data_IF_322232535783
#
_entry.id   IF_322232535783
#
_cell.length_a   1.000
_cell.length_b   1.000
_cell.length_c   1.000
_cell.angle_alpha   90.00
_cell.angle_beta   90.00
_cell.angle_gamma   90.00
#
_symmetry.space_group_name_H-M   'P 1'
#
loop_
_entity.id
_entity.type
_entity.pdbx_description
1 polymer ?
#
# COMPACT_ATOMS: atom_id res chain seq x y z
N UNK A 1 22.45 -7.80 -4.10
CA UNK A 1 21.90 -7.71 -2.49
C UNK A 1 23.30 -7.17 -1.57
N UNK A 2 23.91 -5.79 -1.86
CA UNK A 2 24.50 -5.22 -1.11
C UNK A 2 23.82 -4.70 0.07
N UNK A 3 24.25 -5.02 1.17
CA UNK A 3 23.11 -4.70 2.44
C UNK A 3 23.38 -3.09 2.66
N UNK A 4 24.11 -2.52 2.18
CA UNK A 4 24.54 -0.99 2.08
C UNK A 4 23.87 -0.40 1.21
N UNK A 5 22.99 -0.62 0.39
CA UNK A 5 22.05 -0.11 -0.51
C UNK A 5 20.72 -0.14 -0.08
N UNK A 6 20.03 1.02 0.24
CA UNK A 6 18.71 1.02 0.35
C UNK A 6 17.53 0.21 -0.40
N UNK A 7 18.24 0.17 -1.89
CA UNK A 7 17.35 -0.13 -3.29
C UNK A 7 17.49 -1.58 -3.42
N UNK A 8 18.49 -2.35 -2.79
CA UNK A 8 18.69 -3.92 -2.92
C UNK A 8 17.60 -4.59 -1.85
N UNK A 9 16.92 -3.64 -1.03
CA UNK A 9 15.81 -4.67 -0.20
C UNK A 9 14.98 -4.17 -0.30
N UNK A 10 13.74 -5.36 -0.15
CA UNK A 10 12.23 -5.74 -0.53
C UNK A 10 11.58 -4.53 -0.05
N UNK A 11 10.68 -4.16 -0.49
CA UNK A 11 9.55 -3.11 0.53
C UNK A 11 8.59 -4.00 1.10
N UNK A 12 8.00 -4.68 0.66
CA UNK A 12 7.49 -5.66 1.46
C UNK A 12 7.84 -7.65 1.69
N UNK A 13 7.71 -7.54 2.84
CA UNK A 13 8.38 -9.04 3.14
C UNK A 13 7.17 -10.09 3.59
N UNK A 14 6.24 -9.63 4.06
CA UNK A 14 4.93 -10.33 4.47
C UNK A 14 4.12 -10.61 4.02
N UNK A 15 4.04 -10.56 2.62
CA UNK A 15 3.13 -11.05 1.62
C UNK A 15 4.16 -11.77 0.70
N UNK A 16 3.23 -13.06 0.36
CA UNK A 16 1.69 -12.94 0.22
C UNK A 16 1.78 -14.42 2.15
N UNK A 17 2.99 -14.61 2.20
CA UNK A 17 2.63 -15.29 3.81
C UNK A 17 3.52 -14.72 4.76
N UNK A 18 3.24 -14.66 5.98
CA UNK A 18 3.75 -13.69 6.89
C UNK A 18 4.57 -14.88 7.38
N UNK A 19 6.31 -14.10 7.55
CA UNK A 19 7.27 -14.99 8.47
C UNK A 19 6.87 -15.21 9.79
N UNK A 20 7.59 -15.99 9.94
CA UNK A 20 7.49 -16.35 11.88
C UNK A 20 8.37 -15.33 12.24
N UNK A 21 7.58 -14.76 14.00
CA UNK A 21 9.02 -14.17 14.89
C UNK A 21 10.17 -14.35 14.87
N UNK A 22 10.77 -15.65 14.64
CA UNK A 22 12.05 -16.20 14.82
C UNK A 22 12.98 -15.73 13.55
N UNK A 23 12.11 -16.08 12.37
CA UNK A 23 12.69 -15.76 11.12
C UNK A 23 12.59 -14.03 10.99
N UNK A 24 11.71 -13.27 11.19
CA UNK A 24 12.33 -11.88 11.52
C UNK A 24 13.26 -11.28 12.30
N UNK A 25 13.40 -12.00 13.91
CA UNK A 25 14.25 -11.16 14.53
C UNK A 25 16.06 -11.98 14.18
N UNK A 26 16.19 -13.08 13.22
CA UNK A 26 17.27 -13.16 13.01
C UNK A 26 17.33 -12.16 11.51
N UNK A 27 16.59 -11.42 10.92
CA UNK A 27 16.68 -10.97 9.89
C UNK A 27 17.45 -9.70 10.30
N UNK A 28 16.60 -9.15 11.35
CA UNK A 28 16.96 -7.92 11.94
C UNK A 28 18.40 -7.61 12.73
N UNK A 29 18.77 -9.06 12.72
CA UNK A 29 20.05 -9.42 13.52
C UNK A 29 20.90 -9.32 12.37
N UNK A 30 20.74 -9.40 11.19
CA UNK A 30 21.93 -9.74 10.33
C UNK A 30 21.92 -8.60 9.36
N UNK A 31 20.73 -7.80 8.88
CA UNK A 31 20.27 -6.64 8.62
C UNK A 31 19.14 -5.66 8.91
N UNK A 32 20.31 -4.89 9.56
CA UNK A 32 19.36 -4.15 11.17
C UNK A 32 18.63 -3.09 9.92
N UNK A 33 19.03 -2.79 8.81
CA UNK A 33 18.16 -1.69 8.23
C UNK A 33 17.26 -2.05 7.56
N UNK A 34 16.49 -3.34 7.53
CA UNK A 34 15.49 -3.44 7.29
C UNK A 34 14.11 -3.78 8.74
N UNK A 35 15.06 -2.86 9.66
CA UNK A 35 14.05 -2.97 10.99
C UNK A 35 12.72 -2.46 10.73
N UNK A 36 12.27 -1.06 9.96
CA UNK A 36 11.11 -1.05 9.16
C UNK A 36 10.23 -2.10 8.49
N UNK A 37 10.70 -2.73 7.68
CA UNK A 37 10.16 -3.79 6.85
C UNK A 37 9.37 -4.97 8.17
N UNK A 38 10.66 -5.53 8.42
CA UNK A 38 10.18 -6.38 9.67
C UNK A 38 9.09 -5.78 10.93
N UNK A 39 8.99 -4.56 11.45
CA UNK A 39 8.43 -4.27 12.21
C UNK A 39 6.82 -3.90 11.79
N UNK A 40 6.75 -3.91 10.71
CA UNK A 40 5.04 -3.37 9.87
C UNK A 40 4.98 -5.29 9.52
N UNK A 41 5.55 -6.11 9.01
CA UNK A 41 5.03 -7.70 9.40
C UNK A 41 5.06 -7.97 11.01
N UNK A 42 5.71 -7.21 11.86
CA UNK A 42 4.99 -7.68 13.40
C UNK A 42 3.68 -7.16 13.13
N UNK A 43 2.83 -5.79 12.80
CA UNK A 43 1.97 -5.14 12.89
C UNK A 43 1.00 -6.19 12.30
N UNK A 44 1.01 -6.73 11.17
CA UNK A 44 0.84 -7.66 10.34
C UNK A 44 0.03 -8.96 11.57
N UNK A 45 1.48 -9.52 11.79
CA UNK A 45 1.18 -10.78 12.57
C UNK A 45 0.82 -11.10 13.72
N UNK A 46 1.06 -9.19 14.58
CA UNK A 46 0.84 -9.44 16.08
C UNK A 46 1.90 -9.85 16.88
N UNK A 47 2.93 -9.90 16.14
CA UNK A 47 4.33 -10.01 17.29
C UNK A 47 4.71 -8.60 17.74
N UNK A 48 3.89 -8.69 18.93
CA UNK A 48 3.78 -7.04 19.66
C UNK A 48 5.15 -7.24 20.52
N UNK A 49 5.80 -8.17 21.14
CA UNK A 49 7.13 -8.11 22.13
C UNK A 49 8.16 -7.80 21.33
N UNK A 50 8.36 -8.81 19.91
CA UNK A 50 9.21 -8.27 18.60
C UNK A 50 9.05 -6.68 18.53
N UNK A 51 7.65 -6.52 18.02
CA UNK A 51 7.72 -4.81 17.77
C UNK A 51 8.12 -3.85 18.66
N UNK A 52 8.12 -4.40 19.89
CA UNK A 52 8.38 -3.31 21.14
C UNK A 52 10.18 -3.30 20.91
N UNK A 53 10.97 -4.45 20.68
CA UNK A 53 12.08 -4.39 20.57
C UNK A 53 12.98 -3.54 19.67
N UNK A 54 11.96 -3.85 18.70
CA UNK A 54 12.51 -2.38 16.88
C UNK A 54 11.58 -1.26 17.17
N UNK A 55 10.79 -0.90 17.98
CA UNK A 55 10.53 0.34 18.71
C UNK A 55 10.98 1.71 19.11
N UNK A 56 12.18 0.89 20.17
CA UNK A 56 13.41 1.19 20.18
C UNK A 56 14.56 2.36 19.41
N UNK A 57 14.76 1.48 17.77
CA UNK A 57 15.52 1.45 16.91
C UNK A 57 14.38 2.19 15.71
N UNK A 58 13.64 2.36 15.41
CA UNK A 58 12.45 3.20 14.50
C UNK A 58 11.78 3.98 15.00
N UNK A 59 11.06 5.00 14.30
CA UNK A 59 10.19 6.22 15.02
C UNK A 59 9.02 5.51 14.47
N UNK A 60 8.58 6.22 15.28
CA UNK A 60 6.73 5.56 15.28
C UNK A 60 5.97 5.55 14.25
N UNK A 61 5.86 5.26 13.49
CA UNK A 61 5.17 5.17 11.72
C UNK A 61 3.93 4.81 11.70
N UNK A 62 3.10 5.99 10.58
CA UNK A 62 1.70 5.63 10.68
C UNK A 62 1.39 4.98 9.80
N UNK A 63 1.95 4.17 8.78
CA UNK A 63 1.38 3.11 8.10
C UNK A 63 1.77 1.76 8.97
N UNK A 64 2.66 1.29 9.56
CA UNK A 64 2.72 0.03 10.76
C UNK A 64 1.34 0.05 12.08
N UNK A 65 0.52 1.45 11.97
CA UNK A 65 -0.36 1.85 13.20
C UNK A 65 -1.39 1.42 11.93
N UNK A 66 -1.45 1.78 10.89
CA UNK A 66 -2.74 1.65 10.37
C UNK A 66 -2.73 0.00 10.05
N UNK A 67 -1.66 -0.33 8.96
CA UNK A 67 -1.20 -1.95 8.77
C UNK A 67 -1.94 -2.55 10.34
N UNK A 68 -1.50 -2.66 11.44
CA UNK A 68 -1.71 -3.12 12.85
C UNK A 68 -3.24 -2.86 13.27
N UNK A 69 -3.72 -1.66 13.15
CA UNK A 69 -5.68 -1.83 13.31
C UNK A 69 -6.17 -2.30 12.52
N UNK A 70 -5.71 -2.21 11.02
CA UNK A 70 -6.60 -3.25 9.91
C UNK A 70 -6.68 -4.45 10.02
N UNK A 71 -5.51 -4.91 10.34
CA UNK A 71 -5.53 -6.69 11.16
C UNK A 71 -5.85 -6.74 12.62
N UNK A 72 -6.41 -6.29 13.21
CA UNK A 72 -6.90 -6.58 14.69
C UNK A 72 -5.87 -6.55 15.57
N UNK A 73 -4.71 -5.80 15.55
CA UNK A 73 -3.58 -5.76 16.45
C UNK A 73 -3.28 -4.86 17.43
N UNK A 74 -4.14 -4.30 18.35
CA UNK A 74 -4.61 -2.98 18.97
C UNK A 74 -3.44 -2.87 19.44
N UNK A 75 -2.61 -4.03 20.08
CA UNK A 75 -1.57 -3.80 21.22
C UNK A 75 -0.38 -2.66 20.24
N UNK A 76 -0.44 -3.16 18.91
CA UNK A 76 0.74 -2.26 18.22
C UNK A 76 0.30 -0.79 18.14
N UNK A 77 -0.71 -1.00 17.78
CA UNK A 77 -1.53 0.08 17.32
C UNK A 77 -1.48 0.90 18.18
N UNK A 78 -1.64 0.91 19.26
CA UNK A 78 -2.02 1.82 20.82
C UNK A 78 -0.72 2.24 21.12
N UNK A 79 0.42 1.15 21.28
CA UNK A 79 1.97 1.95 21.46
C UNK A 79 2.52 2.57 20.51
N UNK A 80 1.78 2.53 18.77
CA UNK A 80 2.11 3.80 18.14
C UNK A 80 1.42 5.15 18.15
N UNK A 81 0.26 5.28 18.82
CA UNK A 81 -0.81 6.15 19.06
C UNK A 81 -0.08 6.88 20.17
N UNK A 82 -0.27 6.34 21.32
CA UNK A 82 0.48 6.86 22.64
C UNK A 82 1.54 7.62 22.37
N UNK A 83 2.62 7.47 21.09
CA UNK A 83 4.02 8.17 21.06
C UNK A 83 3.65 9.95 20.99
N UNK A 84 3.95 10.68 21.50
CA UNK A 84 3.94 11.95 21.49
C UNK A 84 4.25 12.63 19.56
N UNK A 85 5.33 11.87 19.11
CA UNK A 85 5.00 12.12 17.67
C UNK A 85 4.85 10.95 16.82
N UNK A 86 4.21 10.83 15.58
CA UNK A 86 4.32 10.13 14.55
C UNK A 86 4.96 10.05 13.39
N UNK A 87 5.50 9.71 12.49
CA UNK A 87 5.54 9.94 11.63
C UNK A 87 5.66 9.44 10.32
N UNK A 88 5.51 10.00 8.94
CA UNK A 88 5.60 9.09 7.56
C UNK A 88 6.94 9.13 7.00
N UNK A 89 7.38 7.35 7.16
CA UNK A 89 8.64 6.86 7.06
C UNK A 89 8.45 6.38 5.37
N UNK A 90 7.20 5.42 5.24
CA UNK A 90 6.97 4.70 4.23
C UNK A 90 6.23 5.24 3.45
N UNK A 91 6.73 5.32 2.02
CA UNK A 91 6.11 5.91 1.11
C UNK A 91 6.00 4.70 0.22
N UNK A 92 4.39 3.89 -0.24
CA UNK A 92 3.68 2.81 -0.80
C UNK A 92 3.76 3.20 -2.16
N UNK A 93 3.78 4.34 -2.35
CA UNK A 93 3.94 5.09 -4.33
C UNK A 93 4.97 4.80 -4.60
N UNK A 94 5.88 5.09 -3.83
CA UNK A 94 7.42 5.31 -4.37
C UNK A 94 8.38 3.68 -4.32
N UNK A 95 7.58 3.00 -3.64
CA UNK A 95 8.40 2.09 -2.33
C UNK A 95 9.82 2.50 -1.90
N UNK A 96 9.55 3.52 -1.01
CA UNK A 96 10.76 4.42 -0.52
C UNK A 96 10.48 3.83 1.37
N UNK A 97 11.72 3.98 1.73
CA UNK A 97 11.69 4.25 3.07
C UNK A 97 12.64 5.59 3.41
N UNK A 98 11.95 6.58 3.74
CA UNK A 98 12.81 8.15 3.82
C UNK A 98 12.82 7.95 5.51
N UNK A 99 14.48 7.59 5.78
CA UNK A 99 14.42 7.60 7.40
C UNK A 99 15.25 9.21 7.76
N UNK A 100 15.32 9.65 6.77
CA UNK A 100 16.60 11.25 7.44
C UNK A 100 15.40 12.59 7.14
N UNK A 101 14.28 12.44 6.39
CA UNK A 101 13.60 13.66 6.09
C UNK A 101 12.48 13.60 6.78
N UNK A 102 12.18 12.17 7.34
CA UNK A 102 10.54 11.97 7.67
C UNK A 102 10.00 12.97 8.44
N UNK A 103 8.60 13.60 7.75
CA UNK A 103 8.10 14.71 8.52
C UNK A 103 6.74 14.14 9.58
N UNK A 104 6.87 14.73 10.51
CA UNK A 104 5.63 14.71 11.99
C UNK A 104 4.47 14.54 10.99
N UNK A 105 3.37 13.20 10.80
CA UNK A 105 2.39 12.86 10.67
C UNK A 105 0.95 12.18 11.33
N UNK A 106 0.10 12.62 10.74
CA UNK A 106 -0.94 11.99 11.10
C UNK A 106 -1.65 10.89 10.29
N UNK A 107 -2.88 9.94 11.06
CA UNK A 107 -3.02 8.50 10.29
C UNK A 107 -3.64 9.36 8.94
N UNK A 108 -3.22 8.75 7.94
CA UNK A 108 -3.96 9.71 6.76
C UNK A 108 -4.80 8.19 5.76
N UNK A 109 -5.39 7.43 6.06
CA UNK A 109 -5.76 6.41 5.58
C UNK A 109 -5.38 5.96 3.88
N UNK A 110 -4.28 6.57 4.13
CA UNK A 110 -3.49 6.07 2.55
C UNK A 110 -2.06 5.04 2.90
N UNK A 111 -2.23 4.08 3.37
CA UNK A 111 -1.52 3.05 3.33
C UNK A 111 -1.96 1.72 2.71
N UNK A 112 -0.76 1.08 1.98
CA UNK A 112 -1.40 -0.15 1.26
C UNK A 112 -1.31 -1.20 2.13
N UNK A 113 -2.58 -1.62 2.73
CA UNK A 113 -2.70 -2.29 3.78
C UNK A 113 -2.85 -3.88 3.52
N UNK A 114 -2.59 -4.77 4.27
CA UNK A 114 -2.79 -6.04 3.58
C UNK A 114 -4.16 -6.47 3.13
N UNK A 115 -5.32 -5.82 3.75
CA UNK A 115 -6.59 -6.67 2.79
C UNK A 115 -6.56 -5.86 1.24
N UNK A 116 -6.16 -4.86 1.03
CA UNK A 116 -6.08 -4.19 -0.36
C UNK A 116 -4.73 -5.21 -0.61
N UNK A 117 -3.91 -5.97 -0.57
CA UNK A 117 -2.91 -6.81 -1.29
C UNK A 117 -3.94 -7.67 -1.41
N UNK A 118 -4.67 -8.46 -0.92
CA UNK A 118 -5.95 -9.72 -1.63
C UNK A 118 -6.57 -9.46 -2.30
N UNK A 119 -6.61 -8.03 -2.73
CA UNK A 119 -7.53 -8.05 -3.79
C UNK A 119 -6.93 -8.85 -5.41
N UNK A 120 -7.34 -9.23 -5.92
CA UNK A 120 -6.27 -9.84 -6.81
C UNK A 120 -7.19 -9.14 -8.15
N UNK A 121 -6.81 -9.31 -9.49
CA UNK A 121 -7.37 -8.73 -10.70
C UNK A 121 -7.15 -9.70 -11.72
N UNK A 122 -8.14 -9.89 -12.66
CA UNK A 122 -7.89 -10.58 -13.78
C UNK A 122 -6.66 -10.23 -14.55
N UNK A 123 -5.95 -10.67 -15.59
CA UNK A 123 -5.32 -10.30 -16.60
C UNK A 123 -6.19 -10.21 -17.92
N UNK A 124 -6.44 -9.00 -18.61
CA UNK A 124 -7.13 -8.73 -19.75
C UNK A 124 -6.12 -9.14 -21.01
N UNK A 125 -6.84 -9.98 -21.63
CA UNK A 125 -5.58 -10.06 -22.84
C UNK A 125 -5.43 -8.60 -24.00
N UNK A 126 -4.69 -8.81 -24.05
CA UNK A 126 -4.03 -7.00 -24.87
C UNK A 126 -5.55 -7.66 -26.31
N UNK A 127 -6.10 -6.17 -26.76
CA UNK A 127 -6.94 -6.27 -27.75
C UNK A 127 -6.08 -5.48 -28.81
N UNK A 128 -5.50 -6.43 -29.22
CA UNK A 128 -4.38 -6.25 -30.99
C UNK A 128 -5.54 -5.43 -31.77
N UNK A 129 -5.03 -4.91 -32.70
CA UNK A 129 -5.39 -4.84 -33.67
C UNK A 129 -5.44 -6.02 -34.31
N UNK A 130 -6.15 -7.29 -35.38
CA UNK A 130 -5.95 -8.22 -35.90
C UNK A 130 -4.91 -7.42 -37.24
N UNK A 131 -4.10 -8.52 -37.12
CA UNK A 131 -3.21 -8.00 -38.22
C UNK A 131 -3.51 -8.71 -39.67
N UNK A 132 -3.88 -8.13 -40.18
CA UNK A 132 -4.68 -8.56 -41.58
C UNK A 132 -3.93 -7.55 -42.70
N UNK A 133 -2.60 -6.65 -42.39
CA UNK A 133 -2.34 -6.27 -42.95
C UNK A 133 -0.79 -5.65 -42.88
N UNK A 134 0.41 -6.64 -43.19
CA UNK A 134 1.86 -7.05 -43.30
C UNK A 134 2.20 -5.39 -43.49
N UNK A 135 3.28 -4.67 -42.57
CA UNK A 135 3.93 -3.75 -42.93
C UNK A 135 3.65 -2.28 -41.86
N UNK A 136 5.24 -2.02 -40.87
CA UNK A 136 5.28 -0.81 -40.40
C UNK A 136 5.67 -1.23 -39.08
N UNK A 137 6.79 -1.32 -38.59
CA UNK A 137 7.88 -0.79 -37.28
C UNK A 137 7.61 0.77 -37.05
N UNK A 138 6.46 0.54 -36.36
CA UNK A 138 5.85 1.57 -35.49
C UNK A 138 7.40 2.13 -34.04
N UNK A 139 7.68 2.87 -33.96
CA UNK A 139 8.66 2.99 -32.91
C UNK A 139 8.25 2.23 -31.66
N UNK A 140 8.88 1.96 -30.69
CA UNK A 140 8.51 2.04 -29.36
C UNK A 140 8.11 3.26 -28.69
N UNK A 141 7.85 4.20 -28.92
CA UNK A 141 7.05 5.34 -28.23
C UNK A 141 6.13 5.23 -26.89
N UNK A 142 6.14 4.93 -25.83
CA UNK A 142 5.80 4.93 -24.72
C UNK A 142 5.59 6.41 -24.12
N UNK A 143 5.76 7.08 -25.27
CA UNK A 143 5.18 8.78 -25.25
C UNK A 143 4.58 9.17 -25.41
N UNK A 144 3.58 9.52 -23.94
CA UNK A 144 2.34 10.11 -23.90
C UNK A 144 1.22 10.13 -24.50
N UNK A 145 0.26 9.16 -24.17
CA UNK A 145 -0.81 8.98 -24.48
C UNK A 145 -1.99 9.65 -23.88
N UNK A 146 -2.00 11.54 -24.11
CA UNK A 146 -2.76 11.97 -23.68
C UNK A 146 -4.43 12.01 -23.43
N UNK A 147 -4.88 11.31 -24.45
CA UNK A 147 -6.47 10.95 -24.70
C UNK A 147 -6.81 9.53 -24.18
N UNK A 148 -5.79 8.57 -23.81
CA UNK A 148 -6.37 7.62 -23.56
C UNK A 148 -6.45 6.76 -24.30
N UNK A 149 -6.10 6.79 -25.66
CA UNK A 149 -6.81 6.25 -26.91
C UNK A 149 -5.69 4.91 -27.26
N UNK A 150 -4.42 5.10 -26.75
CA UNK A 150 -3.48 3.40 -26.80
C UNK A 150 -3.89 2.13 -26.48
N UNK A 151 -3.44 1.14 -26.38
CA UNK A 151 -3.74 0.12 -26.82
C UNK A 151 -4.34 0.01 -24.94
N UNK A 152 -5.23 -0.72 -24.74
CA UNK A 152 -5.58 -0.42 -23.36
C UNK A 152 -4.53 -1.54 -22.76
N UNK A 153 -3.71 -1.20 -21.63
CA UNK A 153 -3.17 -2.04 -20.77
C UNK A 153 -3.86 -3.11 -20.36
N UNK A 154 -2.82 -4.18 -20.84
CA UNK A 154 -3.86 -6.05 -19.97
C UNK A 154 -4.32 -6.10 -18.63
N UNK A 155 -3.55 -4.77 -17.82
CA UNK A 155 -4.11 -4.79 -16.68
C UNK A 155 -4.21 -3.35 -16.34
N UNK A 156 -4.86 -2.91 -14.90
CA UNK A 156 -5.07 -1.77 -14.54
C UNK A 156 -4.17 -1.34 -13.89
N UNK A 157 -3.70 -0.21 -13.59
CA UNK A 157 -2.52 0.15 -12.86
C UNK A 157 -3.14 0.04 -11.44
N UNK A 158 -2.65 -0.44 -10.66
CA UNK A 158 -3.18 -0.61 -9.11
C UNK A 158 -2.41 1.06 -8.23
N UNK A 159 -3.42 1.68 -7.29
CA UNK A 159 -2.50 2.75 -7.10
C UNK A 159 -1.29 2.58 -5.74
N UNK A 160 -1.45 0.94 -5.10
CA UNK A 160 -0.09 0.72 -4.70
C UNK A 160 0.57 -0.53 -5.41
N UNK A 161 1.93 -0.86 -5.39
CA UNK A 161 2.60 -1.59 -6.32
C UNK A 161 3.41 -2.40 -5.25
N UNK A 162 2.70 -2.13 -4.08
CA UNK A 162 4.04 -2.93 -3.28
C UNK A 162 4.61 -4.62 -3.43
N UNK A 163 3.84 -5.52 -3.79
CA UNK A 163 4.21 -6.36 -4.13
C UNK A 163 4.73 -6.67 -5.93
N UNK A 164 4.85 -5.80 -6.01
CA UNK A 164 5.89 -5.76 -7.57
C UNK A 164 5.01 -6.46 -8.71
N UNK A 165 3.45 -7.08 -8.25
CA UNK A 165 3.23 -7.81 -9.08
C UNK A 165 1.93 -7.46 -9.97
N UNK A 166 1.52 -5.94 -9.85
CA UNK A 166 0.46 -5.58 -10.13
C UNK A 166 -1.00 -6.21 -9.60
N UNK A 167 -0.65 -7.36 -8.59
CA UNK A 167 -1.77 -8.00 -8.15
C UNK A 167 -2.57 -8.97 -8.84
N UNK A 168 -1.88 -9.45 -9.79
CA UNK A 168 -2.56 -9.92 -11.01
C UNK A 168 -2.51 -11.42 -10.80
N UNK A 169 -4.19 -12.08 -10.84
CA UNK A 169 -4.51 -13.34 -10.52
C UNK A 169 -3.77 -14.38 -11.62
N UNK A 170 -2.39 -14.53 -11.08
CA UNK A 170 -1.83 -15.94 -11.76
C UNK A 170 -2.09 -17.24 -11.72
N UNK A 171 -3.46 -17.40 -11.23
CA UNK A 171 -4.00 -19.00 -11.69
C UNK A 171 -5.40 -18.92 -12.22
N UNK A 172 -5.26 -17.80 -12.67
CA UNK A 172 -6.74 -17.46 -14.43
C UNK A 172 -8.13 -18.11 -13.37
N UNK A 173 -8.28 -17.95 -12.63
CA UNK A 173 -9.82 -18.46 -12.08
C UNK A 173 -10.48 -17.33 -12.17
N UNK A 174 -10.00 -16.08 -13.18
CA UNK A 174 -10.86 -14.54 -13.05
C UNK A 174 -10.33 -14.53 -11.44
N UNK A 175 -10.01 -13.35 -11.49
CA UNK A 175 -10.25 -12.22 -10.17
C UNK A 175 -11.77 -12.05 -9.99
N UNK A 176 -12.59 -12.91 -9.57
CA UNK A 176 -13.53 -12.94 -9.80
C UNK A 176 -14.42 -12.17 -10.73
N UNK A 177 -14.78 -11.98 -11.94
CA UNK A 177 -15.32 -10.92 -12.96
C UNK A 177 -16.98 -10.28 -12.47
N UNK A 178 -17.22 -10.05 -10.82
CA UNK A 178 -17.86 -10.30 -10.29
C UNK A 178 -18.33 -10.00 -9.11
N UNK A 179 -16.86 -10.61 -8.11
CA UNK A 179 -16.68 -10.21 -6.62
C UNK A 179 -15.23 -9.96 -6.98
N UNK A 180 -14.92 -9.16 -6.83
CA UNK A 180 -13.90 -8.28 -6.46
C UNK A 180 -14.72 -8.38 -4.59
N UNK A 181 -14.14 -9.72 -4.08
CA UNK A 181 -14.66 -9.78 -2.85
C UNK A 181 -13.99 -9.01 -1.93
N UNK A 182 -14.46 -7.73 -2.03
CA UNK A 182 -13.84 -6.65 -1.01
C UNK A 182 -14.39 -6.81 0.63
N UNK A 183 -13.00 -7.15 0.48
CA UNK A 183 -12.19 -7.74 2.08
C UNK A 183 -12.22 -6.73 3.18
N UNK A 184 -12.02 -5.49 2.60
CA UNK A 184 -12.46 -4.22 3.14
C UNK A 184 -13.90 -4.10 3.59
N UNK A 185 -14.10 -3.63 4.71
CA UNK A 185 -15.89 -3.41 5.27
C UNK A 185 -15.84 -2.38 4.47
N UNK A 186 -17.35 -2.50 3.87
CA UNK A 186 -18.54 -1.42 2.96
C UNK A 186 -17.56 0.11 3.30
N UNK A 187 -16.68 0.56 2.60
CA UNK A 187 -15.65 1.69 2.48
C UNK A 187 -16.60 3.32 2.34
N UNK A 188 -17.65 2.92 1.87
CA UNK A 188 -18.71 3.90 1.49
C UNK A 188 -19.57 4.61 2.49
N UNK A 189 -19.58 3.54 4.01
CA UNK A 189 -20.05 3.99 5.05
C UNK A 189 -18.96 4.98 5.70
N UNK A 190 -17.90 4.32 6.14
CA UNK A 190 -16.92 5.32 6.58
C UNK A 190 -16.64 6.74 5.52
N UNK A 191 -16.39 6.48 4.64
CA UNK A 191 -16.38 7.35 3.92
C UNK A 191 -17.12 8.67 3.98
N UNK A 192 -18.58 8.08 3.57
CA UNK A 192 -19.76 8.90 3.89
C UNK A 192 -19.97 9.58 5.41
N UNK A 193 -19.28 8.58 6.27
CA UNK A 193 -19.65 9.61 7.86
C UNK A 193 -18.06 10.35 7.74
N UNK A 194 -16.88 10.16 7.17
CA UNK A 194 -15.75 11.23 7.34
C UNK A 194 -16.60 12.66 6.38
N UNK A 195 -17.19 12.28 5.45
CA UNK A 195 -17.65 13.47 4.07
C UNK A 195 -18.90 14.00 5.04
N UNK A 196 -19.22 13.60 5.71
CA UNK A 196 -20.94 14.37 6.67
C UNK A 196 -20.40 15.13 7.98
N UNK A 197 -18.87 14.91 8.65
CA UNK A 197 -18.80 15.34 9.82
C UNK A 197 -17.44 16.19 9.54
N UNK A 198 -17.12 17.00 10.72
CA UNK A 198 -15.54 17.76 10.75
C UNK A 198 -14.54 16.56 10.77
N UNK A 199 -13.70 17.16 9.81
CA UNK A 199 -12.80 16.39 9.31
C UNK A 199 -11.39 15.85 10.89
N UNK A 200 -11.39 14.61 10.82
CA UNK A 200 -10.86 14.01 12.16
C UNK A 200 -9.62 14.35 12.07
N UNK A 201 -8.47 14.66 12.69
CA UNK A 201 -6.97 14.52 12.89
C UNK A 201 -6.51 13.55 12.24
N UNK A 202 -6.72 12.57 12.86
CA UNK A 202 -6.43 10.56 12.54
C UNK A 202 -7.79 10.41 11.87
N UNK A 203 -7.55 10.26 10.63
CA UNK A 203 -8.23 9.41 9.15
C UNK A 203 -8.44 7.84 9.43
N UNK A 204 -9.78 7.35 9.78
CA UNK A 204 -9.48 5.75 9.49
C UNK A 204 -9.33 5.53 7.95
N UNK A 205 -8.92 4.19 7.92
CA UNK A 205 -8.69 3.63 6.74
C UNK A 205 -10.13 3.04 5.44
N UNK A 206 -10.02 3.99 4.65
CA UNK A 206 -11.25 3.47 3.79
C UNK A 206 -11.10 3.84 2.18
N UNK A 207 -11.92 3.93 1.41
CA UNK A 207 -11.87 3.97 0.39
C UNK A 207 -11.76 5.21 0.03
N UNK A 208 -10.65 6.26 -0.75
CA UNK A 208 -10.93 7.64 -0.94
C UNK A 208 -11.81 8.38 -2.07
N UNK A 209 -12.17 7.15 -2.93
CA UNK A 209 -12.59 7.54 -4.10
C UNK A 209 -13.73 8.76 -3.93
N UNK A 210 -14.50 8.34 -3.38
CA UNK A 210 -15.99 9.58 -3.07
C UNK A 210 -15.28 10.84 -2.36
N UNK A 211 -14.17 10.85 -1.26
CA UNK A 211 -14.06 11.81 -0.55
C UNK A 211 -13.63 11.99 -1.34
N UNK A 212 -12.23 12.21 -2.74
CA UNK A 212 -11.36 13.03 -3.56
C UNK A 212 -12.72 13.88 -4.64
N UNK A 213 -14.06 12.93 -5.30
CA UNK A 213 -14.55 13.51 -5.91
C UNK A 213 -15.71 14.65 -5.46
N UNK A 214 -15.72 14.21 -4.30
CA UNK A 214 -16.38 15.42 -3.78
C UNK A 214 -15.56 16.36 -3.14
N UNK A 215 -14.20 16.52 -2.90
CA UNK A 215 -13.51 17.69 -2.52
C UNK A 215 -13.16 18.50 -4.31
N UNK A 216 -12.99 17.33 -5.68
CA UNK A 216 -12.87 18.04 -6.39
C UNK A 216 -14.59 18.98 -7.05
N UNK A 217 -15.43 18.98 -6.74
CA UNK A 217 -16.76 19.37 -7.14
C UNK A 217 -16.72 20.62 -6.14
N UNK A 218 -15.87 20.41 -4.55
CA UNK A 218 -16.63 21.46 -4.13
C UNK A 218 -15.24 22.73 -4.04
N UNK A 219 -14.18 22.28 -4.87
CA UNK A 219 -12.51 22.51 -5.46
C UNK A 219 -11.48 22.45 -4.25
N UNK A 220 -11.90 21.55 -3.47
CA UNK A 220 -11.18 21.57 -2.09
C UNK A 220 -10.51 20.40 -2.31
N UNK A 221 -9.50 20.49 -3.32
CA UNK A 221 -8.61 19.21 -3.35
C UNK A 221 -7.36 18.36 -2.63
N UNK A 222 -7.22 19.79 -1.70
CA UNK A 222 -6.07 19.49 -0.57
C UNK A 222 -6.78 18.71 0.52
N UNK A 223 -7.95 18.67 1.26
CA UNK A 223 -8.53 18.03 1.74
C UNK A 223 -8.26 16.59 2.53
N UNK A 224 -7.94 16.04 1.45
CA UNK A 224 -7.55 14.52 2.40
C UNK A 224 -5.98 13.61 1.72
N UNK A 225 -5.31 14.91 1.49
CA UNK A 225 -3.90 14.52 0.87
C UNK A 225 -3.13 14.19 2.35
#
# INVERSE_FOLDING_TARGET
MDANQPEDMPYCIWFPDIPSETTLGELIQRFPAMSYQAARACAVAGYTDLYKKLALQILPEISIAEEARENGNVAIFNLIMEAPCRYKVFDNYNRTIDTTASKPAFLNGDTAIRPYLLETRAFEPPIGRMDDEEGGSGTDDDELDPWGLGPRRSFIQTRFNITEDMNIDINGNGGIAGLVATVVPNSDEEALRILCQPLPVDLTTCHKDLLILMAAYNGDMDRYH
#
